data_IF_038127532347
#
_entry.id   IF_038127532347
#
_cell.length_a   1.000
_cell.length_b   1.000
_cell.length_c   1.000
_cell.angle_alpha   90.00
_cell.angle_beta   90.00
_cell.angle_gamma   90.00
#
_symmetry.space_group_name_H-M   'P 1'
#
loop_
_entity.id
_entity.type
_entity.pdbx_description
1 polymer ?
#
# COMPACT_ATOMS: atom_id res chain seq x y z
N UNK A 1 4.97 -27.68 -6.50
CA UNK A 1 4.87 -25.93 -6.11
C UNK A 1 5.56 -26.15 -5.11
N UNK A 2 5.94 -24.80 -4.46
CA UNK A 2 6.74 -24.49 -3.06
C UNK A 2 5.65 -24.10 -2.13
N UNK A 3 5.98 -24.14 -0.62
CA UNK A 3 4.97 -24.04 -0.01
C UNK A 3 5.21 -22.54 0.84
N UNK A 4 4.45 -22.18 1.08
CA UNK A 4 4.62 -20.70 1.59
C UNK A 4 3.54 -20.28 3.12
N UNK A 5 4.27 -19.96 3.81
CA UNK A 5 3.61 -19.63 4.65
C UNK A 5 3.36 -17.71 4.53
N UNK A 6 2.03 -17.08 4.55
CA UNK A 6 1.90 -16.13 4.84
C UNK A 6 1.39 -15.25 6.06
N UNK A 7 1.97 -14.27 6.30
CA UNK A 7 1.81 -13.89 7.71
C UNK A 7 1.13 -12.37 7.52
N UNK A 8 -0.27 -11.95 7.83
CA UNK A 8 -0.72 -10.76 7.74
C UNK A 8 -1.53 -10.44 8.78
N UNK A 9 -1.69 -9.07 8.58
CA UNK A 9 -2.61 -8.53 9.82
C UNK A 9 -4.71 -8.89 9.14
N UNK A 10 -4.50 -9.25 7.93
CA UNK A 10 -6.27 -9.29 7.31
C UNK A 10 -6.16 -8.55 6.29
N UNK A 11 -4.99 -7.05 5.59
CA UNK A 11 -5.23 -6.24 4.64
C UNK A 11 -4.70 -6.91 3.51
N UNK A 12 -4.20 -8.34 3.30
CA UNK A 12 -3.69 -8.86 2.27
C UNK A 12 -4.26 -10.21 1.59
N UNK A 13 -5.65 -10.57 2.13
CA UNK A 13 -6.09 -11.26 1.96
C UNK A 13 -5.61 -12.22 0.09
N UNK A 14 -6.10 -11.23 -0.45
CA UNK A 14 -6.08 -11.42 -1.89
C UNK A 14 -5.01 -11.48 -2.66
N UNK A 15 -3.98 -11.36 -1.73
CA UNK A 15 -1.91 -11.28 -2.53
C UNK A 15 -2.31 -12.84 -1.63
N UNK A 16 -2.48 -13.61 -0.94
CA UNK A 16 -2.42 -15.02 -0.29
C UNK A 16 -3.38 -15.55 -1.76
N UNK A 17 -4.38 -15.47 -1.92
CA UNK A 17 -5.26 -15.97 -2.94
C UNK A 17 -4.29 -16.02 -4.28
N UNK A 18 -3.72 -14.79 -4.59
CA UNK A 18 -2.70 -14.51 -6.12
C UNK A 18 -1.76 -15.81 -5.50
N UNK A 19 -1.02 -15.45 -4.63
CA UNK A 19 0.17 -16.78 -4.09
C UNK A 19 -0.07 -17.94 -4.67
N UNK A 20 -1.74 -18.60 -4.59
CA UNK A 20 -2.32 -19.79 -4.42
C UNK A 20 -2.54 -20.46 -5.53
N UNK A 21 -2.24 -19.50 -6.54
CA UNK A 21 -2.07 -19.75 -7.86
C UNK A 21 -0.73 -20.52 -8.47
N UNK A 22 0.02 -19.89 -7.58
CA UNK A 22 1.64 -20.67 -8.42
C UNK A 22 2.23 -21.78 -6.94
N UNK A 23 1.52 -21.56 -6.13
CA UNK A 23 2.17 -22.04 -4.70
C UNK A 23 1.32 -22.86 -3.43
N UNK A 24 1.70 -23.16 -2.91
CA UNK A 24 1.26 -24.39 -1.88
C UNK A 24 0.76 -23.03 -0.68
N UNK A 25 -0.10 -22.32 -0.26
CA UNK A 25 0.10 -21.23 0.41
C UNK A 25 -1.06 -21.55 2.09
N UNK A 26 -0.02 -21.63 3.23
CA UNK A 26 -0.61 -21.30 4.22
C UNK A 26 -0.96 -19.62 4.82
N UNK A 27 -1.78 -19.23 5.65
CA UNK A 27 -1.98 -18.02 5.96
C UNK A 27 -2.37 -18.16 7.48
N UNK A 28 -2.16 -16.93 8.10
CA UNK A 28 -1.72 -16.90 9.26
C UNK A 28 -2.20 -15.29 9.92
N UNK A 29 -3.25 -15.27 11.00
CA UNK A 29 -3.15 -13.85 11.12
C UNK A 29 -2.81 -13.93 12.91
N UNK A 30 -2.44 -13.10 13.10
CA UNK A 30 -1.98 -12.67 14.83
C UNK A 30 -2.52 -12.57 15.70
N UNK A 31 -3.82 -12.83 15.38
CA UNK A 31 -5.16 -12.56 16.26
C UNK A 31 -5.39 -13.80 17.28
N UNK A 32 -5.99 -13.23 18.50
CA UNK A 32 -6.41 -13.92 19.24
C UNK A 32 -7.75 -15.30 19.26
N UNK A 33 -7.36 -16.65 18.61
CA UNK A 33 -8.43 -17.07 17.84
C UNK A 33 -9.49 -18.02 19.25
N UNK A 34 -8.22 -18.33 20.20
CA UNK A 34 -9.31 -18.98 21.86
C UNK A 34 -10.34 -18.04 22.79
N UNK A 35 -10.21 -17.18 22.16
CA UNK A 35 -11.54 -16.55 23.12
C UNK A 35 -12.83 -17.16 22.45
N UNK A 36 -13.50 -16.98 23.50
CA UNK A 36 -15.44 -17.52 23.05
C UNK A 36 -15.80 -16.52 23.95
N UNK A 37 -16.99 -15.73 23.18
CA UNK A 37 -16.66 -16.13 21.39
C UNK A 37 -15.69 -15.97 20.61
N UNK A 38 -15.74 -16.68 19.55
CA UNK A 38 -14.24 -16.28 18.77
C UNK A 38 -14.36 -14.66 18.47
N UNK A 39 -13.39 -13.98 18.34
CA UNK A 39 -12.78 -12.79 18.40
C UNK A 39 -12.66 -12.49 16.31
N UNK A 40 -13.67 -12.10 16.12
CA UNK A 40 -14.29 -11.62 14.59
C UNK A 40 -12.59 -11.55 13.55
N UNK A 41 -12.06 -10.65 14.06
CA UNK A 41 -10.90 -10.55 13.40
C UNK A 41 -10.08 -12.01 12.92
N UNK A 42 -10.05 -12.92 14.28
CA UNK A 42 -9.47 -14.48 13.96
C UNK A 42 -10.65 -14.86 13.11
N UNK A 43 -11.45 -14.71 12.36
CA UNK A 43 -12.13 -15.49 11.30
C UNK A 43 -11.53 -14.93 9.73
N UNK A 44 -10.83 -13.80 9.73
CA UNK A 44 -10.01 -13.73 8.28
C UNK A 44 -8.76 -14.31 7.97
N UNK A 45 -9.53 -14.44 6.56
CA UNK A 45 -8.70 -15.68 5.88
C UNK A 45 -9.50 -16.64 5.69
N UNK A 46 -10.32 -16.91 6.37
CA UNK A 46 -11.08 -18.40 6.25
C UNK A 46 -11.80 -18.12 5.07
N UNK A 47 -11.83 -19.47 4.21
CA UNK A 47 -12.61 -19.71 3.13
C UNK A 47 -11.59 -19.52 1.76
N UNK A 48 -10.64 -18.59 1.88
CA UNK A 48 -9.83 -17.84 0.60
C UNK A 48 -9.85 -18.82 -0.24
N UNK A 49 -9.61 -19.18 -1.66
CA UNK A 49 -9.58 -19.79 -2.32
C UNK A 49 -8.16 -20.66 -2.70
N UNK A 50 -7.67 -21.58 -2.42
CA UNK A 50 -6.45 -22.04 -2.88
C UNK A 50 -5.72 -21.89 -1.44
N UNK A 51 -6.11 -21.15 -0.44
CA UNK A 51 -5.53 -20.90 0.83
C UNK A 51 -5.85 -22.30 1.93
N UNK A 52 -4.73 -22.20 2.81
CA UNK A 52 -5.11 -22.94 4.44
C UNK A 52 -5.40 -22.21 5.22
N UNK A 53 -6.05 -21.31 5.62
CA UNK A 53 -6.04 -21.02 7.21
C UNK A 53 -5.48 -21.61 8.10
N UNK A 54 -4.42 -21.35 8.85
CA UNK A 54 -3.65 -21.67 9.81
C UNK A 54 -3.79 -20.79 11.39
N UNK A 55 -3.88 -21.78 12.10
CA UNK A 55 -4.36 -21.16 14.06
C UNK A 55 -2.65 -21.06 14.45
N UNK A 56 -1.61 -21.32 14.18
CA UNK A 56 -0.35 -21.62 14.73
C UNK A 56 0.84 -21.76 13.33
N UNK A 57 1.07 -20.35 13.17
CA UNK A 57 2.77 -20.16 12.30
C UNK A 57 4.11 -20.71 12.84
N UNK A 58 4.01 -21.27 14.09
CA UNK A 58 5.00 -21.95 14.57
C UNK A 58 5.34 -23.34 14.21
N UNK A 59 4.02 -24.03 13.74
CA UNK A 59 4.16 -25.24 13.46
C UNK A 59 4.35 -25.67 11.97
N UNK A 60 4.43 -24.61 11.26
CA UNK A 60 5.00 -24.36 9.91
C UNK A 60 5.80 -24.10 9.44
N UNK A 61 6.46 -22.94 10.00
CA UNK A 61 8.21 -22.51 9.80
C UNK A 61 8.94 -23.48 9.39
N UNK A 62 9.65 -24.53 9.79
CA UNK A 62 10.41 -25.40 9.60
C UNK A 62 10.15 -26.43 8.53
N UNK A 63 9.03 -25.93 7.93
CA UNK A 63 7.68 -27.13 6.95
C UNK A 63 7.50 -26.28 5.48
N UNK A 64 8.08 -25.05 5.60
CA UNK A 64 7.52 -24.36 4.13
C UNK A 64 8.82 -23.81 3.80
N UNK A 65 9.16 -23.93 1.85
CA UNK A 65 10.02 -23.27 1.61
C UNK A 65 10.26 -21.76 1.69
N UNK A 66 9.34 -20.86 2.11
CA UNK A 66 9.64 -19.37 2.19
C UNK A 66 8.44 -19.18 2.94
N UNK A 67 9.12 -17.61 3.61
CA UNK A 67 7.93 -17.03 4.08
C UNK A 67 7.54 -15.55 3.92
N UNK A 68 6.30 -14.94 4.06
CA UNK A 68 5.77 -13.78 3.12
C UNK A 68 5.00 -12.62 4.31
N UNK A 69 5.75 -11.65 4.62
CA UNK A 69 5.08 -10.97 5.58
C UNK A 69 4.68 -9.76 4.15
N UNK A 70 3.71 -9.58 3.84
CA UNK A 70 3.26 -8.44 3.01
C UNK A 70 2.88 -7.13 3.43
N UNK A 71 2.90 -7.02 4.73
CA UNK A 71 3.21 -5.81 5.46
C UNK A 71 3.92 -5.30 6.09
N UNK A 72 3.59 -3.78 6.95
CA UNK A 72 4.70 -3.70 8.06
C UNK A 72 4.46 -4.08 9.12
N UNK A 73 5.12 -4.00 10.49
CA UNK A 73 4.78 -4.17 11.85
C UNK A 73 5.57 -6.01 12.41
N UNK A 74 6.19 -6.41 11.37
CA UNK A 74 6.89 -7.82 11.22
C UNK A 74 8.55 -7.78 11.20
N UNK A 75 9.30 -6.49 11.13
CA UNK A 75 10.42 -6.53 10.46
C UNK A 75 11.29 -7.12 11.90
N UNK A 76 11.53 -7.06 12.85
CA UNK A 76 11.87 -7.57 13.95
C UNK A 76 11.54 -9.40 14.08
N UNK A 77 10.77 -9.66 13.18
CA UNK A 77 10.39 -10.94 13.12
C UNK A 77 10.71 -11.50 11.85
N UNK A 78 11.15 -10.80 10.96
CA UNK A 78 11.35 -10.98 9.94
C UNK A 78 12.54 -11.07 9.73
N UNK A 79 13.65 -10.35 10.29
CA UNK A 79 15.13 -9.94 10.32
C UNK A 79 15.58 -11.51 11.32
N UNK A 80 14.91 -11.39 12.38
CA UNK A 80 15.07 -12.75 13.01
C UNK A 80 15.05 -14.03 12.78
N UNK A 81 14.02 -14.42 11.63
CA UNK A 81 13.65 -15.38 10.96
C UNK A 81 15.12 -15.40 9.88
N UNK A 82 15.70 -14.81 9.08
CA UNK A 82 16.65 -14.45 7.92
C UNK A 82 17.61 -14.85 8.73
N UNK A 83 17.80 -14.16 10.38
CA UNK A 83 19.35 -14.75 11.22
C UNK A 83 19.78 -16.00 11.15
N UNK A 84 18.12 -17.22 11.18
CA UNK A 84 18.26 -18.31 11.50
C UNK A 84 18.27 -19.06 10.00
N UNK A 85 18.08 -18.77 8.91
CA UNK A 85 18.61 -19.23 7.67
C UNK A 85 16.83 -19.45 6.92
N UNK A 86 16.03 -18.67 7.45
CA UNK A 86 14.76 -18.57 6.45
C UNK A 86 14.54 -17.97 5.64
N UNK A 87 14.23 -18.17 4.64
CA UNK A 87 13.82 -17.69 3.44
C UNK A 87 12.91 -16.49 3.59
N UNK A 88 12.92 -15.07 3.26
CA UNK A 88 11.62 -14.38 3.93
C UNK A 88 11.64 -13.18 2.79
N UNK A 89 10.30 -12.89 1.72
CA UNK A 89 9.97 -11.90 1.46
C UNK A 89 9.47 -10.79 2.50
N UNK A 90 9.41 -9.69 2.81
CA UNK A 90 9.67 -8.43 3.63
C UNK A 90 10.14 -7.75 3.66
N UNK A 91 10.09 -6.25 4.61
CA UNK A 91 10.91 -5.53 4.13
C UNK A 91 12.08 -5.35 5.30
N UNK A 92 12.01 -6.15 6.04
CA UNK A 92 13.33 -6.34 7.74
C UNK A 92 13.45 -4.88 8.05
N UNK A 93 14.61 -4.91 8.30
CA UNK A 93 14.91 -3.43 8.94
C UNK A 93 14.52 -2.30 7.47
N UNK A 94 14.59 -2.48 6.31
CA UNK A 94 14.01 -1.53 5.35
C UNK A 94 12.23 -0.55 5.95
N UNK A 95 11.46 -1.36 6.70
CA UNK A 95 10.35 -0.91 7.08
C UNK A 95 10.22 0.10 8.18
N UNK A 96 11.60 0.40 8.61
CA UNK A 96 11.69 1.60 9.62
C UNK A 96 11.80 2.89 8.80
N UNK A 97 11.32 3.20 7.33
CA UNK A 97 11.63 4.46 6.61
C UNK A 97 10.03 4.53 6.51
N UNK A 98 9.10 3.69 6.84
CA UNK A 98 7.64 3.30 6.45
C UNK A 98 7.29 3.91 8.17
N UNK A 99 7.33 2.88 9.35
CA UNK A 99 6.80 2.98 10.43
C UNK A 99 7.84 3.62 11.61
N UNK A 100 8.92 4.29 11.14
CA UNK A 100 9.67 5.38 11.72
C UNK A 100 9.88 6.67 11.50
N UNK A 101 8.68 7.14 11.39
CA UNK A 101 8.78 8.43 10.23
C UNK A 101 10.17 9.73 10.29
N UNK A 102 9.83 9.82 11.66
CA UNK A 102 11.41 10.84 12.17
C UNK A 102 12.23 10.37 11.74
N UNK A 103 13.16 9.08 11.55
CA UNK A 103 14.15 8.01 11.30
C UNK A 103 14.43 8.56 9.86
N UNK A 104 13.17 8.28 9.31
CA UNK A 104 13.17 8.40 7.74
C UNK A 104 13.69 9.54 6.99
N UNK A 105 12.86 10.52 8.05
CA UNK A 105 13.44 11.59 7.45
C UNK A 105 15.03 12.34 7.87
N UNK A 106 15.48 11.55 9.26
CA UNK A 106 17.24 11.87 9.58
C UNK A 106 17.71 11.01 8.01
N UNK A 107 17.45 9.52 7.77
CA UNK A 107 18.09 8.43 7.30
C UNK A 107 17.68 9.38 5.26
N UNK A 108 16.72 9.80 5.37
CA UNK A 108 16.86 10.99 3.63
C UNK A 108 17.81 12.14 4.17
N UNK A 109 17.72 13.24 5.13
CA UNK A 109 19.04 13.67 4.81
C UNK A 109 20.38 13.12 4.57
N UNK A 110 20.67 12.34 5.67
CA UNK A 110 21.86 11.15 5.89
C UNK A 110 22.38 10.73 4.05
N UNK A 111 21.55 10.27 3.21
CA UNK A 111 21.51 10.21 1.66
C UNK A 111 21.59 11.19 0.73
N UNK A 112 21.68 12.47 1.69
CA UNK A 112 21.43 13.67 0.61
C UNK A 112 20.02 13.96 -0.56
N UNK A 113 18.94 13.52 -0.14
CA UNK A 113 17.94 13.66 -0.63
C UNK A 113 16.84 15.25 0.15
N UNK A 114 16.66 16.01 -0.65
CA UNK A 114 15.64 17.08 0.06
C UNK A 114 14.61 16.32 1.07
N UNK A 115 14.18 17.53 2.01
CA UNK A 115 13.50 17.07 3.07
C UNK A 115 13.07 18.68 3.74
N UNK A 116 11.46 18.59 3.26
CA UNK A 116 11.12 19.62 3.26
C UNK A 116 11.08 20.35 4.98
N UNK A 117 10.68 21.37 5.30
CA UNK A 117 10.65 22.12 6.47
C UNK A 117 9.58 20.93 7.77
N UNK A 118 10.55 20.45 8.53
CA UNK A 118 9.81 19.42 9.15
C UNK A 118 10.23 19.56 10.71
N UNK A 119 9.48 18.86 11.52
CA UNK A 119 9.98 19.13 13.43
C UNK A 119 9.16 18.02 13.76
N UNK A 120 10.05 17.20 14.64
CA UNK A 120 9.69 16.39 15.61
C UNK A 120 8.86 17.19 16.63
N UNK A 121 7.45 16.91 17.16
CA UNK A 121 6.74 17.53 18.36
C UNK A 121 6.61 16.46 19.29
N UNK A 122 6.70 16.60 20.43
CA UNK A 122 6.32 15.21 21.64
C UNK A 122 5.63 16.29 22.48
N UNK A 123 4.36 14.78 22.66
CA UNK A 123 3.04 15.05 23.37
C UNK A 123 2.02 16.19 22.49
N UNK A 124 0.64 15.95 22.86
CA UNK A 124 -0.27 16.42 22.71
C UNK A 124 -0.05 18.14 22.76
N UNK A 125 -0.05 18.47 24.01
CA UNK A 125 0.28 19.79 24.47
C UNK A 125 0.88 20.83 23.66
N UNK A 126 2.39 20.11 23.10
CA UNK A 126 3.40 20.87 22.17
C UNK A 126 3.15 20.90 21.07
N UNK A 127 1.93 19.74 20.23
CA UNK A 127 1.69 19.57 19.20
C UNK A 127 0.11 20.73 19.01
N UNK A 128 -0.47 20.92 20.10
CA UNK A 128 -1.28 22.03 20.02
C UNK A 128 -0.90 23.69 19.48
N UNK A 129 -0.04 24.14 20.34
CA UNK A 129 0.58 25.16 20.99
C UNK A 129 1.52 25.15 19.11
N UNK A 130 2.01 24.16 18.54
CA UNK A 130 2.39 24.28 17.39
C UNK A 130 1.79 24.64 16.39
N UNK A 131 0.41 23.68 15.92
CA UNK A 131 -0.69 24.48 15.46
C UNK A 131 -1.51 25.25 15.81
N UNK A 132 -1.39 25.86 17.08
CA UNK A 132 -2.24 27.32 17.05
C UNK A 132 -1.22 28.47 16.33
N UNK A 133 0.42 27.82 15.90
CA UNK A 133 1.25 29.13 15.82
C UNK A 133 1.55 29.11 14.31
N UNK A 134 0.80 27.96 13.45
CA UNK A 134 1.41 26.95 12.44
C UNK A 134 0.47 27.18 11.47
N UNK A 135 0.45 27.48 10.45
CA UNK A 135 -0.87 26.60 9.20
C UNK A 135 -0.18 26.13 8.00
N UNK A 136 -1.14 25.39 7.03
CA UNK A 136 -1.03 24.03 5.57
C UNK A 136 0.14 23.36 6.17
N UNK A 137 0.20 22.56 7.54
CA UNK A 137 0.63 22.03 8.04
C UNK A 137 0.54 20.37 7.88
N UNK A 138 1.25 19.32 7.71
CA UNK A 138 0.90 17.63 7.78
C UNK A 138 1.26 17.37 9.15
N UNK A 139 0.72 16.72 10.26
CA UNK A 139 0.92 16.14 10.92
C UNK A 139 0.43 14.48 11.10
N UNK A 140 2.28 13.90 10.66
CA UNK A 140 2.06 12.44 10.49
C UNK A 140 2.77 11.60 11.97
N UNK A 141 1.57 10.36 12.36
CA UNK A 141 1.97 9.82 13.20
C UNK A 141 2.57 8.57 13.36
N UNK A 142 3.87 7.96 13.65
CA UNK A 142 4.34 6.82 13.38
C UNK A 142 3.67 5.41 13.91
N UNK A 143 3.89 4.31 13.51
CA UNK A 143 3.21 3.29 13.86
C UNK A 143 1.03 2.95 13.99
N UNK A 144 0.77 4.33 13.54
CA UNK A 144 -0.32 4.11 12.89
C UNK A 144 -0.83 3.91 11.55
N UNK A 145 -1.95 3.63 11.28
CA UNK A 145 -2.50 3.34 9.49
C UNK A 145 -3.68 3.98 9.33
N UNK A 146 -4.06 4.53 8.55
CA UNK A 146 -5.56 5.18 7.76
C UNK A 146 -5.36 5.93 8.26
N UNK A 147 -6.49 6.34 8.57
CA UNK A 147 -7.28 8.24 8.68
C UNK A 147 -5.80 8.80 10.13
N UNK A 148 -6.27 7.75 11.05
CA UNK A 148 -4.70 8.09 12.20
C UNK A 148 -3.52 8.54 11.78
N UNK A 149 -3.15 7.60 10.63
CA UNK A 149 -1.76 8.06 10.37
C UNK A 149 -1.16 9.50 9.69
N UNK A 150 -2.01 10.32 9.43
CA UNK A 150 -1.83 11.13 8.32
C UNK A 150 -3.09 12.36 8.37
N UNK A 151 -2.87 13.88 8.47
CA UNK A 151 -4.13 14.44 8.52
C UNK A 151 -3.23 15.78 8.30
N UNK A 152 -4.17 16.81 7.25
CA UNK A 152 -3.58 18.07 7.13
C UNK A 152 -4.01 18.80 8.11
N UNK A 153 -3.63 19.92 8.42
CA UNK A 153 -4.00 21.21 9.45
C UNK A 153 -3.61 22.39 8.61
N UNK A 154 -4.69 22.84 7.73
CA UNK A 154 -4.86 23.85 7.36
C UNK A 154 -4.74 25.25 8.23
N UNK A 155 -5.08 25.14 9.06
CA UNK A 155 -5.34 26.31 10.60
C UNK A 155 -5.48 25.32 11.44
N UNK A 156 -5.76 26.26 12.84
CA UNK A 156 -5.79 25.21 14.75
C UNK A 156 -8.00 25.29 14.53
N UNK A 157 -8.30 25.84 13.46
CA UNK A 157 -9.89 25.61 13.83
C UNK A 157 -10.23 24.76 13.81
N UNK A 158 -9.22 24.13 12.07
CA UNK A 158 -10.29 23.10 11.15
C UNK A 158 -9.51 21.63 11.99
N UNK A 159 -8.12 22.07 12.48
CA UNK A 159 -7.95 21.09 13.45
C UNK A 159 -8.37 20.90 14.81
N UNK A 160 -8.52 21.51 15.63
CA UNK A 160 -8.88 21.07 16.80
C UNK A 160 -9.97 19.88 16.70
N UNK A 161 -11.24 19.72 16.04
CA UNK A 161 -11.79 18.61 16.17
C UNK A 161 -11.15 17.35 16.26
N UNK A 162 -10.51 17.49 15.21
CA UNK A 162 -9.28 15.84 14.92
C UNK A 162 -8.41 15.73 16.33
N UNK A 163 -7.75 16.97 16.99
CA UNK A 163 -6.99 16.74 17.55
C UNK A 163 -7.94 16.63 19.02
N UNK A 164 -8.55 16.83 19.40
CA UNK A 164 -9.47 16.48 20.58
C UNK A 164 -9.67 14.80 20.45
N UNK A 165 -9.94 14.48 19.27
CA UNK A 165 -10.11 13.36 19.38
C UNK A 165 -8.89 12.21 19.43
N UNK A 166 -7.55 13.02 18.60
CA UNK A 166 -6.98 11.69 18.92
C UNK A 166 -6.50 11.83 20.64
N UNK A 167 -6.76 12.85 21.25
CA UNK A 167 -5.97 13.37 22.35
C UNK A 167 -6.93 12.05 23.63
N UNK A 168 -7.87 11.96 23.13
CA UNK A 168 -8.89 10.45 23.57
C UNK A 168 -7.97 9.23 23.34
N UNK A 169 -7.94 9.10 22.31
CA UNK A 169 -7.56 7.99 21.74
C UNK A 169 -6.18 7.39 22.02
N UNK A 170 -5.33 8.61 21.91
CA UNK A 170 -3.57 8.52 22.96
C UNK A 170 -4.07 8.22 24.31
N UNK A 171 -5.05 8.71 25.04
CA UNK A 171 -4.92 8.16 26.16
C UNK A 171 -3.81 8.60 27.29
N UNK A 172 -3.25 7.67 28.19
CA UNK A 172 -1.69 8.30 28.63
C UNK A 172 -0.83 8.51 28.16
N UNK A 173 -0.74 8.63 27.04
CA UNK A 173 0.05 8.25 26.52
C UNK A 173 0.36 9.84 25.62
N UNK A 174 -0.73 10.40 25.79
CA UNK A 174 -0.93 11.90 25.01
C UNK A 174 0.24 12.95 25.26
N UNK A 175 0.86 12.58 26.41
CA UNK A 175 1.96 13.51 26.90
C UNK A 175 3.79 13.43 26.23
N UNK A 176 3.85 12.38 25.91
CA UNK A 176 5.11 11.52 25.33
C UNK A 176 5.15 11.17 23.92
N UNK A 177 3.69 11.19 23.40
CA UNK A 177 3.61 10.82 22.26
C UNK A 177 4.31 11.42 20.86
N UNK A 178 5.47 10.52 19.70
CA UNK A 178 6.07 11.87 18.92
C UNK A 178 4.82 12.16 17.58
N UNK A 179 5.04 13.34 17.70
CA UNK A 179 4.87 13.64 15.74
C UNK A 179 5.59 14.42 15.22
N UNK A 180 5.59 13.88 13.81
CA UNK A 180 6.36 14.68 12.58
C UNK A 180 5.77 15.62 11.69
N UNK A 181 5.27 16.88 12.33
CA UNK A 181 4.89 17.63 11.35
C UNK A 181 6.05 18.17 10.09
N UNK A 182 5.02 18.35 8.88
CA UNK A 182 6.03 19.06 7.63
C UNK A 182 4.95 20.03 7.51
N UNK A 183 5.95 20.73 6.71
CA UNK A 183 5.18 22.18 6.05
C UNK A 183 4.77 21.82 4.42
N UNK A 184 3.73 21.71 4.07
CA UNK A 184 3.67 21.94 2.56
C UNK A 184 4.57 22.21 1.77
N UNK A 185 5.20 21.21 0.64
CA UNK A 185 5.98 21.52 -0.08
C UNK A 185 4.77 22.08 -1.75
N UNK A 186 5.47 23.32 -1.92
CA UNK A 186 4.95 23.92 -2.97
C UNK A 186 5.42 23.05 -4.59
N UNK A 187 4.85 22.46 -4.94
CA UNK A 187 4.72 20.95 -6.10
C UNK A 187 4.54 21.39 -7.42
N UNK A 188 4.59 21.43 -8.43
CA UNK A 188 3.84 21.12 -10.01
C UNK A 188 3.46 19.85 -9.97
N UNK A 189 3.90 18.76 -9.78
CA UNK A 189 3.45 17.59 -9.97
C UNK A 189 3.74 16.50 -8.74
N UNK A 190 3.07 15.32 -8.69
CA UNK A 190 3.39 14.40 -8.22
C UNK A 190 3.35 13.29 -8.47
N UNK A 191 4.31 12.75 -8.49
CA UNK A 191 5.08 11.21 -9.38
C UNK A 191 5.91 10.01 -8.17
N UNK A 192 5.68 8.66 -8.72
CA UNK A 192 6.37 7.89 -7.79
C UNK A 192 6.52 6.96 -8.85
N UNK A 193 6.83 5.65 -8.52
CA UNK A 193 7.44 4.65 -8.05
C UNK A 193 6.50 3.72 -7.75
N UNK A 194 6.20 2.64 -8.10
CA UNK A 194 5.24 1.18 -7.69
C UNK A 194 5.85 -0.26 -8.60
N UNK A 195 6.62 -0.86 -7.28
CA UNK A 195 7.19 -2.41 -7.65
C UNK A 195 7.97 -3.02 -6.68
N UNK A 196 8.84 -3.21 -6.70
CA UNK A 196 9.52 -4.07 -5.83
C UNK A 196 11.00 -3.65 -5.60
N UNK A 197 11.53 -4.31 -4.85
CA UNK A 197 12.99 -4.16 -4.70
C UNK A 197 13.94 -5.04 -4.27
N UNK A 198 14.49 -5.61 -4.66
CA UNK A 198 15.52 -6.50 -3.88
C UNK A 198 16.80 -6.46 -3.44
N UNK A 199 17.50 -6.40 -2.30
CA UNK A 199 18.60 -5.83 -1.87
C UNK A 199 19.72 -4.26 -2.39
N UNK A 200 18.43 -3.69 -2.61
CA UNK A 200 18.38 -2.18 -3.68
C UNK A 200 18.82 -2.13 -4.89
N UNK A 201 18.03 -3.49 -5.84
CA UNK A 201 18.53 -3.39 -6.89
C UNK A 201 17.21 -3.36 -7.56
N UNK A 202 16.72 -2.31 -8.30
CA UNK A 202 15.01 -2.31 -8.54
C UNK A 202 14.81 -2.83 -10.59
N UNK A 203 13.69 -3.86 -10.79
CA UNK A 203 13.50 -4.80 -11.92
C UNK A 203 13.54 -3.68 -13.16
N UNK A 204 14.10 -3.76 -14.25
CA UNK A 204 14.15 -3.20 -15.28
C UNK A 204 12.81 -2.47 -15.77
N UNK A 205 11.76 -2.84 -15.68
CA UNK A 205 10.33 -2.26 -15.58
C UNK A 205 9.40 -2.34 -14.97
N UNK A 206 8.72 -1.58 -14.35
CA UNK A 206 8.00 -1.14 -13.24
C UNK A 206 6.63 -0.68 -13.12
N UNK A 207 5.36 -0.26 -12.86
CA UNK A 207 4.37 0.35 -12.90
C UNK A 207 4.82 2.15 -12.21
N UNK A 208 4.10 2.77 -13.31
CA UNK A 208 4.19 4.38 -12.33
C UNK A 208 2.81 4.52 -13.17
N UNK A 209 2.55 5.72 -12.04
CA UNK A 209 0.74 5.86 -11.94
C UNK A 209 0.50 7.32 -11.14
N UNK A 210 -0.60 7.23 -10.71
CA UNK A 210 -1.31 8.72 -10.39
C UNK A 210 -2.30 7.90 -9.24
N UNK A 211 -2.28 8.46 -8.32
CA UNK A 211 -3.48 8.34 -7.47
C UNK A 211 -4.16 9.24 -7.23
N UNK A 212 -5.69 8.90 -7.43
CA UNK A 212 -7.08 9.45 -6.80
C UNK A 212 -7.08 9.01 -5.28
N UNK A 213 -6.64 10.46 -4.23
CA UNK A 213 -6.22 9.59 -2.88
C UNK A 213 -7.66 9.29 -2.19
N UNK A 214 -7.55 7.70 -1.69
CA UNK A 214 -8.82 7.46 -0.67
C UNK A 214 -9.82 6.80 -2.18
N UNK A 215 -9.79 6.45 -3.28
CA UNK A 215 -11.07 6.92 -4.68
C UNK A 215 -10.17 5.34 -5.75
N UNK A 216 -8.79 5.75 -5.91
CA UNK A 216 -8.30 5.20 -6.98
C UNK A 216 -6.87 5.21 -7.71
N UNK A 217 -6.39 4.40 -8.55
CA UNK A 217 -5.15 4.56 -9.35
C UNK A 217 -5.58 3.94 -10.66
N UNK A 218 -4.36 5.29 -11.83
CA UNK A 218 -4.34 4.70 -12.78
C UNK A 218 -2.84 4.91 -13.27
N UNK A 219 -2.49 3.56 -14.19
CA UNK A 219 -1.02 3.51 -14.14
C UNK A 219 -0.54 2.65 -15.52
N UNK A 220 0.62 2.91 -15.37
CA UNK A 220 1.08 2.25 -17.16
C UNK A 220 2.64 1.85 -16.77
N UNK A 221 2.82 0.37 -17.12
CA UNK A 221 4.40 0.13 -17.59
C UNK A 221 5.54 0.88 -17.88
N UNK A 222 6.77 1.07 -17.29
CA UNK A 222 7.61 2.03 -18.42
C UNK A 222 8.81 1.06 -17.55
N UNK A 223 9.91 1.01 -18.25
CA UNK A 223 11.07 0.88 -18.67
C UNK A 223 11.49 1.91 -17.40
N UNK A 224 12.58 1.34 -16.49
CA UNK A 224 13.00 2.08 -15.22
C UNK A 224 14.12 3.20 -15.72
N UNK A 225 14.87 2.44 -16.81
CA UNK A 225 15.77 3.89 -16.75
C UNK A 225 15.01 5.34 -18.18
N UNK A 226 13.99 4.97 -18.53
CA UNK A 226 12.67 6.23 -18.93
C UNK A 226 12.06 6.59 -17.85
N UNK A 227 11.91 5.86 -16.47
CA UNK A 227 11.22 6.80 -15.17
C UNK A 227 12.12 8.74 -15.55
N UNK A 228 10.88 9.37 -15.02
CA UNK A 228 11.42 10.60 -14.75
C UNK A 228 11.95 11.16 -13.81
N UNK A 229 13.44 12.11 -13.99
CA UNK A 229 14.63 12.02 -13.40
C UNK A 229 14.33 12.01 -11.98
N UNK A 230 13.87 12.88 -11.20
CA UNK A 230 12.96 12.78 -10.39
C UNK A 230 12.52 11.34 -9.21
N UNK A 231 11.98 10.56 -10.02
CA UNK A 231 11.70 9.42 -9.36
C UNK A 231 13.09 8.27 -9.24
N UNK A 232 13.78 8.63 -10.27
CA UNK A 232 14.81 7.37 -10.11
C UNK A 232 16.14 8.38 -9.01
N UNK A 233 16.58 9.50 -9.23
CA UNK A 233 17.25 10.37 -8.31
C UNK A 233 16.87 9.66 -6.63
N UNK A 234 15.55 9.59 -6.55
CA UNK A 234 15.14 8.82 -5.35
C UNK A 234 15.17 7.83 -4.93
N UNK A 235 14.60 6.65 -5.88
CA UNK A 235 15.40 5.60 -5.96
C UNK A 235 16.75 5.11 -5.39
N UNK A 236 17.45 5.27 -7.05
CA UNK A 236 18.84 5.45 -6.57
C UNK A 236 19.74 5.63 -5.51
N UNK A 237 18.95 6.99 -4.90
CA UNK A 237 19.92 7.38 -3.08
C UNK A 237 19.10 6.82 -2.21
N UNK A 238 18.19 5.80 -2.14
CA UNK A 238 17.90 5.13 -1.26
C UNK A 238 18.23 3.68 -1.20
N UNK A 239 18.94 3.08 -2.42
CA UNK A 239 18.84 1.64 -2.89
C UNK A 239 20.30 1.22 -1.61
N UNK A 240 21.41 1.70 -1.93
CA UNK A 240 22.40 1.75 -0.58
C UNK A 240 21.95 1.33 0.50
N UNK A 241 20.74 2.05 1.23
CA UNK A 241 19.97 1.57 2.09
C UNK A 241 19.43 0.33 2.37
N UNK A 242 18.52 0.18 1.06
CA UNK A 242 17.99 -1.25 1.05
C UNK A 242 18.91 -2.25 0.81
N UNK A 243 19.78 -2.48 0.37
CA UNK A 243 20.71 -2.90 0.39
C UNK A 243 21.61 -3.11 1.83
N UNK A 244 21.43 -2.54 2.48
CA UNK A 244 22.26 -2.48 3.97
C UNK A 244 21.10 -3.32 4.63
N UNK A 245 19.89 -2.82 4.31
CA UNK A 245 18.53 -3.19 5.42
C UNK A 245 18.48 -5.01 4.51
N UNK A 246 18.84 -5.47 3.46
CA UNK A 246 18.39 -6.81 3.00
C UNK A 246 17.08 -6.89 2.53
N UNK A 247 16.60 -5.74 1.76
CA UNK A 247 15.18 -5.19 1.57
C UNK A 247 15.06 -6.40 0.24
N UNK A 248 13.88 -7.35 0.72
CA UNK A 248 13.31 -8.36 -0.44
C UNK A 248 11.79 -7.73 -0.40
N UNK A 249 11.46 -7.12 -1.17
CA UNK A 249 9.35 -6.75 -0.96
C UNK A 249 8.98 -5.83 -1.95
N UNK A 250 7.63 -5.62 -2.17
CA UNK A 250 7.16 -4.35 -2.68
C UNK A 250 7.21 -3.01 -2.39
N UNK A 251 7.71 -2.13 -3.34
CA UNK A 251 8.34 -0.85 -2.80
C UNK A 251 7.43 0.37 -3.14
N UNK A 252 6.87 1.41 -2.91
CA UNK A 252 6.43 2.50 -3.65
C UNK A 252 7.05 3.66 -3.13
N UNK A 253 7.12 4.98 -3.90
CA UNK A 253 7.43 5.92 -3.46
C UNK A 253 6.60 7.20 -4.16
N UNK A 254 5.91 8.03 -3.21
CA UNK A 254 5.42 9.42 -3.58
C UNK A 254 6.61 11.03 -3.08
N UNK A 255 6.82 11.01 -4.00
CA UNK A 255 7.65 12.33 -4.80
C UNK A 255 6.67 13.49 -5.36
N UNK A 256 6.91 14.68 -4.35
CA UNK A 256 6.68 15.81 -4.99
C UNK A 256 7.47 16.81 -5.76
N UNK A 257 7.53 17.18 -6.92
CA UNK A 257 7.96 17.70 -7.67
C UNK A 257 7.75 19.18 -7.99
N UNK A 258 9.09 20.00 -7.82
CA UNK A 258 9.01 21.25 -7.66
C UNK A 258 8.86 21.69 -8.96
N UNK A 259 8.85 22.85 -9.32
CA UNK A 259 8.93 23.97 -10.62
C UNK A 259 10.35 24.18 -11.07
N UNK A 260 11.29 23.65 -10.33
CA UNK A 260 13.00 23.88 -10.32
C UNK A 260 13.50 22.32 -10.67
N UNK A 261 12.42 21.38 -10.79
CA UNK A 261 12.63 19.80 -10.64
C UNK A 261 13.07 18.99 -9.28
N UNK A 262 13.10 19.93 -8.24
CA UNK A 262 13.71 19.09 -7.16
C UNK A 262 12.84 18.06 -6.29
N UNK A 263 13.11 16.76 -6.21
CA UNK A 263 12.41 15.79 -5.57
C UNK A 263 12.38 15.69 -3.86
N UNK A 264 11.21 16.26 -3.88
CA UNK A 264 10.85 15.78 -2.58
C UNK A 264 9.88 14.42 -2.02
N UNK A 265 10.74 13.59 -1.08
CA UNK A 265 10.06 12.50 -0.96
C UNK A 265 9.14 12.70 0.04
N UNK A 266 7.71 12.24 -0.22
CA UNK A 266 6.58 12.92 0.94
C UNK A 266 6.39 11.51 1.65
N UNK A 267 5.86 10.65 0.96
CA UNK A 267 5.72 9.03 1.24
C UNK A 267 6.72 8.23 0.79
N UNK A 268 6.60 6.64 1.52
CA UNK A 268 7.37 5.98 1.05
C UNK A 268 6.77 4.40 1.67
N UNK A 269 6.09 3.88 0.92
CA UNK A 269 5.99 1.94 1.23
C UNK A 269 6.89 1.22 0.86
N UNK A 270 6.93 0.50 2.23
CA UNK A 270 7.51 -0.43 2.19
C UNK A 270 7.24 -1.67 2.81
N UNK A 271 6.16 -2.22 2.11
CA UNK A 271 4.91 -3.26 1.99
C UNK A 271 4.52 -3.52 0.56
N UNK A 272 3.53 -4.22 0.39
CA UNK A 272 2.11 -3.79 -0.56
C UNK A 272 1.68 -2.55 -0.25
N UNK A 273 2.00 -1.33 -1.08
CA UNK A 273 1.47 -0.16 -0.98
C UNK A 273 0.03 -0.93 -1.46
N UNK A 274 -0.76 0.10 -0.71
CA UNK A 274 -2.54 0.26 -1.37
C UNK A 274 -2.77 1.40 -1.73
N UNK A 275 -3.23 1.81 -2.78
CA UNK A 275 -4.26 0.59 -3.96
C UNK A 275 -3.26 -0.17 -4.76
N UNK A 276 -1.81 0.61 -5.09
CA UNK A 276 -1.75 0.04 -6.52
C UNK A 276 -0.88 -1.37 -6.27
N UNK A 277 -0.46 -1.67 -5.21
CA UNK A 277 -0.24 -3.59 -5.40
C UNK A 277 -1.31 -4.41 -5.67
N UNK A 278 -2.83 -4.06 -5.55
CA UNK A 278 -3.37 -5.03 -6.25
C UNK A 278 -3.87 -5.05 -7.40
N UNK A 279 -3.28 -4.18 -8.01
CA UNK A 279 -3.22 -3.88 -9.64
C UNK A 279 -2.46 -4.80 -10.09
N UNK A 280 -1.00 -4.15 -9.54
CA UNK A 280 0.36 -5.24 -10.58
C UNK A 280 0.55 -6.38 -10.45
N UNK A 281 -0.28 -6.52 -9.21
CA UNK A 281 -0.25 -8.50 -8.95
C UNK A 281 -0.93 -9.10 -9.84
N UNK A 282 -2.09 -8.37 -10.70
CA UNK A 282 -2.81 -8.91 -11.68
C UNK A 282 -2.23 -8.90 -13.14
N UNK A 283 -1.05 -7.35 -13.37
CA UNK A 283 -0.72 -7.14 -14.25
C UNK A 283 0.35 -8.15 -14.98
N UNK A 284 1.07 -8.29 -13.31
CA UNK A 284 2.27 -9.05 -13.24
C UNK A 284 1.81 -10.97 -13.48
N UNK A 285 2.48 -11.50 -14.37
CA UNK A 285 2.03 -12.98 -14.89
C UNK A 285 2.96 -13.65 -13.89
N UNK A 286 3.95 -13.86 -13.83
CA UNK A 286 5.04 -14.54 -12.64
C UNK A 286 5.17 -13.53 -11.30
N UNK A 287 4.12 -13.13 -10.70
CA UNK A 287 4.12 -13.11 -9.49
C UNK A 287 4.63 -14.14 -8.52
N UNK A 288 4.14 -15.14 -8.24
CA UNK A 288 4.87 -15.45 -7.41
C UNK A 288 6.26 -16.78 -7.58
N UNK A 289 7.06 -16.13 -8.74
CA UNK A 289 8.33 -16.86 -8.69
C UNK A 289 9.34 -15.53 -8.26
N UNK A 290 8.20 -14.47 -8.66
CA UNK A 290 9.32 -13.00 -8.16
C UNK A 290 9.26 -13.34 -6.42
N UNK A 291 8.28 -13.38 -5.64
CA UNK A 291 8.14 -13.85 -4.70
C UNK A 291 8.88 -14.48 -3.69
N UNK A 292 9.26 -15.73 -4.40
CA UNK A 292 9.59 -16.94 -4.19
C UNK A 292 11.50 -16.71 -4.42
N UNK A 293 11.73 -16.33 -5.21
CA UNK A 293 13.59 -15.38 -5.71
C UNK A 293 13.58 -14.00 -4.97
N UNK A 294 12.95 -13.72 -4.54
CA UNK A 294 13.02 -12.40 -3.70
C UNK A 294 13.63 -12.87 -2.35
N UNK A 295 12.71 -13.67 -1.64
CA UNK A 295 12.84 -14.43 -0.25
C UNK A 295 14.04 -15.05 0.06
N UNK A 296 14.61 -15.29 -1.58
CA UNK A 296 16.00 -15.71 -1.35
C UNK A 296 17.28 -14.87 -1.76
N UNK A 297 16.66 -13.15 -2.14
CA UNK A 297 17.18 -12.62 -2.09
C UNK A 297 18.14 -12.39 -3.81
N UNK A 298 17.23 -12.63 -5.07
CA UNK A 298 17.51 -12.78 -6.31
C UNK A 298 16.17 -12.22 -6.68
N UNK A 299 16.51 -10.76 -7.80
CA UNK A 299 15.78 -10.63 -8.13
C UNK A 299 15.71 -11.15 -9.51
N UNK A 300 14.12 -11.41 -10.16
CA UNK A 300 13.66 -11.38 -11.16
C UNK A 300 12.46 -10.82 -11.98
N UNK A 301 12.80 -10.57 -13.39
CA UNK A 301 11.93 -9.43 -14.04
C UNK A 301 10.36 -9.82 -13.87
N UNK A 302 9.83 -8.64 -13.96
CA UNK A 302 8.89 -9.04 -14.28
C UNK A 302 8.06 -9.06 -15.76
N UNK A 303 7.06 -10.53 -15.52
CA UNK A 303 6.29 -10.47 -17.03
C UNK A 303 4.99 -9.84 -16.91
N UNK A 304 4.97 -9.28 -18.11
CA UNK A 304 3.48 -8.17 -17.98
C UNK A 304 2.49 -8.55 -19.00
N UNK A 305 1.21 -8.79 -18.52
CA UNK A 305 -0.01 -9.23 -18.80
C UNK A 305 -0.56 -8.03 -20.03
N UNK A 306 -0.17 -6.90 -19.26
CA UNK A 306 -0.97 -5.73 -20.05
C UNK A 306 -0.19 -4.56 -19.74
N UNK A 307 -0.27 -3.48 -20.86
CA UNK A 307 0.96 -1.91 -20.65
C UNK A 307 -0.16 -1.05 -19.66
N UNK A 308 -1.43 -0.95 -19.60
CA UNK A 308 -2.12 0.18 -18.91
C UNK A 308 -2.86 -1.05 -17.52
N UNK A 309 -2.67 -0.30 -16.48
CA UNK A 309 -4.05 -1.03 -15.40
C UNK A 309 -4.72 0.48 -14.84
N UNK A 310 -6.20 -0.13 -14.19
CA UNK A 310 -6.99 0.63 -13.63
C UNK A 310 -7.33 0.45 -12.45
N UNK A 311 -7.14 0.55 -10.70
CA UNK A 311 -8.25 0.41 -9.95
C UNK A 311 -9.06 1.34 -9.30
N UNK A 312 -10.28 1.10 -9.21
CA UNK A 312 -11.01 1.55 -7.85
C UNK A 312 -11.18 1.15 -6.93
N UNK A 313 -11.80 1.94 -5.92
CA UNK A 313 -11.73 1.48 -4.30
C UNK A 313 -12.63 1.13 -4.22
N UNK A 314 -12.76 0.24 -3.44
CA UNK A 314 -14.25 -0.16 -2.92
C UNK A 314 -14.42 0.01 -1.41
N UNK A 315 -15.78 1.23 -1.13
CA UNK A 315 -15.55 1.54 0.23
C UNK A 315 -17.32 0.81 0.53
N UNK A 316 -17.06 0.95 2.21
CA UNK A 316 -18.35 0.85 2.82
C UNK A 316 -18.40 1.13 4.20
N UNK A 317 -18.89 2.20 4.59
CA UNK A 317 -19.65 2.53 5.73
C UNK A 317 -20.16 1.27 6.86
N UNK A 318 -20.25 0.70 6.29
CA UNK A 318 -20.85 -0.49 6.84
C UNK A 318 -19.97 -1.16 7.52
N UNK A 319 -19.06 -1.79 6.63
CA UNK A 319 -17.78 -2.36 7.21
C UNK A 319 -17.10 -1.38 7.96
N UNK A 320 -17.54 -0.63 8.49
CA UNK A 320 -16.60 0.09 9.61
C UNK A 320 -16.51 -0.64 11.15
N UNK A 321 -17.32 -1.34 11.08
CA UNK A 321 -17.73 -1.89 12.79
C UNK A 321 -18.67 -2.80 12.67
N UNK A 322 -18.96 -3.81 11.81
CA UNK A 322 -20.35 -4.60 11.01
C UNK A 322 -19.59 -5.45 10.40
N UNK A 323 -19.57 -7.04 10.60
CA UNK A 323 -19.75 -7.54 9.28
C UNK A 323 -20.00 -7.39 8.14
N UNK A 324 -19.69 -7.45 7.19
CA UNK A 324 -20.57 -6.58 5.67
C UNK A 324 -20.66 -7.64 4.78
N UNK A 325 -21.43 -8.18 4.28
CA UNK A 325 -21.39 -9.23 3.77
C UNK A 325 -21.62 -8.73 2.02
N UNK A 326 -20.80 -9.51 1.49
CA UNK A 326 -20.40 -9.37 0.14
C UNK A 326 -20.45 -10.21 -0.70
N UNK A 327 -20.95 -10.57 -2.48
CA UNK A 327 -20.81 -10.75 -3.32
C UNK A 327 -20.24 -10.30 -4.58
N UNK A 328 -19.85 -11.24 -5.15
CA UNK A 328 -18.90 -11.29 -6.65
C UNK A 328 -19.70 -11.82 -7.75
N UNK A 329 -19.96 -11.26 -8.87
CA UNK A 329 -19.82 -12.53 -9.61
C UNK A 329 -19.23 -12.93 -10.05
N UNK A 330 -19.03 -14.53 -10.18
CA UNK A 330 -17.89 -15.54 -10.62
C UNK A 330 -16.85 -14.80 -11.79
N UNK A 331 -17.85 -14.29 -12.84
CA UNK A 331 -16.98 -13.59 -14.24
C UNK A 331 -15.70 -12.55 -13.67
N UNK A 332 -16.28 -11.73 -12.40
CA UNK A 332 -15.08 -10.48 -12.83
C UNK A 332 -14.65 -11.16 -11.16
N UNK A 333 -14.27 -12.28 -9.96
CA UNK A 333 -14.24 -12.66 -9.15
C UNK A 333 -13.29 -12.32 -8.95
N UNK A 334 -11.81 -12.43 -10.00
CA UNK A 334 -10.30 -12.57 -10.39
C UNK A 334 -9.61 -11.44 -10.16
N UNK A 335 -11.01 -9.92 -11.13
CA UNK A 335 -10.77 -8.58 -10.45
C UNK A 335 -10.63 -7.39 -9.39
N UNK A 336 -11.63 -8.31 -8.64
CA UNK A 336 -11.93 -7.90 -7.25
C UNK A 336 -11.38 -8.21 -5.84
N UNK A 337 -10.29 -7.31 -5.69
CA UNK A 337 -9.53 -7.93 -3.99
C UNK A 337 -10.19 -6.96 -3.00
N UNK A 338 -10.55 -8.20 -2.25
CA UNK A 338 -11.25 -7.52 -0.57
C UNK A 338 -9.93 -7.45 0.05
N UNK A 339 -9.98 -7.09 1.38
CA UNK A 339 -9.17 -6.78 2.34
C UNK A 339 -9.77 -7.36 3.60
N UNK A 340 -9.51 -7.55 4.67
CA UNK A 340 -10.09 -8.53 5.88
C UNK A 340 -11.20 -9.56 5.51
N UNK A 341 -11.07 -10.26 4.39
CA UNK A 341 -11.98 -11.24 3.68
C UNK A 341 -11.97 -12.61 4.61
N UNK A 342 -13.28 -13.41 4.59
CA UNK A 342 -13.33 -14.61 4.86
C UNK A 342 -14.92 -15.04 4.07
N UNK A 343 -14.76 -16.31 4.01
CA UNK A 343 -15.61 -17.29 2.89
C UNK A 343 -16.51 -18.10 4.12
N UNK A 344 -17.14 -17.80 4.47
CA UNK A 344 -18.13 -18.59 5.20
C UNK A 344 -19.03 -19.33 4.72
N UNK A 345 -19.24 -21.09 4.78
CA UNK A 345 -20.72 -21.29 4.34
C UNK A 345 -20.99 -20.57 2.91
N UNK A 346 -20.04 -20.60 1.97
CA UNK A 346 -20.33 -20.03 0.68
C UNK A 346 -20.42 -18.42 0.33
N UNK A 347 -20.51 -17.76 1.75
CA UNK A 347 -20.91 -16.06 1.68
C UNK A 347 -19.66 -15.42 2.41
N UNK A 348 -19.71 -14.54 1.24
CA UNK A 348 -17.94 -13.31 1.38
C UNK A 348 -18.65 -13.10 2.52
N UNK A 349 -17.80 -12.28 3.42
CA UNK A 349 -17.59 -11.24 4.79
C UNK A 349 -16.26 -10.23 4.75
N UNK A 350 -16.52 -9.12 4.46
CA UNK A 350 -15.43 -8.13 5.34
C UNK A 350 -15.58 -8.08 6.83
N UNK A 351 -14.76 -8.51 7.50
CA UNK A 351 -14.26 -8.79 8.99
C UNK A 351 -13.65 -7.29 9.44
N UNK A 352 -14.79 -6.55 10.28
CA UNK A 352 -13.73 -5.16 10.43
C UNK A 352 -12.75 -5.65 11.91
N UNK A 353 -11.82 -4.61 11.86
CA UNK A 353 -10.93 -5.07 12.79
C UNK A 353 -10.80 -4.26 13.69
N UNK A 354 -10.96 -4.31 15.02
CA UNK A 354 -11.11 -3.43 16.09
C UNK A 354 -10.18 -2.34 16.22
N UNK A 355 -10.82 -1.00 16.41
CA UNK A 355 -9.82 0.01 16.53
C UNK A 355 -8.38 0.51 15.10
N UNK A 356 -9.20 -0.14 14.16
CA UNK A 356 -9.09 0.29 12.74
C UNK A 356 -10.36 0.95 12.27
N UNK A 357 -10.93 2.72 12.27
CA UNK A 357 -12.00 2.73 10.83
C UNK A 357 -11.55 2.93 9.86
N UNK A 358 -11.58 1.35 9.15
CA UNK A 358 -11.35 1.78 7.57
C UNK A 358 -12.64 1.39 6.87
N UNK A 359 -12.62 1.90 5.84
CA UNK A 359 -14.28 2.10 5.03
C UNK A 359 -13.71 1.30 3.57
N UNK A 360 -12.32 1.26 3.32
CA UNK A 360 -11.94 1.08 2.25
C UNK A 360 -11.56 -0.75 2.25
N UNK A 361 -13.03 -1.66 1.66
CA UNK A 361 -12.54 -2.57 1.68
C UNK A 361 -11.98 -3.80 0.59
N UNK A 362 -11.63 -2.95 -0.46
CA UNK A 362 -10.98 -3.56 -1.41
C UNK A 362 -11.08 -2.78 -2.61
N UNK A 363 -10.79 -3.48 -3.93
CA UNK A 363 -10.27 -2.66 -4.94
C UNK A 363 -10.93 -3.52 -6.31
N UNK A 364 -11.42 -2.64 -6.90
CA UNK A 364 -11.92 -3.26 -8.26
C UNK A 364 -10.81 -2.93 -9.56
N UNK A 365 -10.43 -3.92 -10.19
CA UNK A 365 -8.89 -3.89 -11.18
C UNK A 365 -9.88 -3.77 -12.52
N UNK A 366 -8.80 -3.24 -14.00
CA UNK A 366 -8.86 -3.12 -14.95
C UNK A 366 -7.93 -3.35 -15.45
N UNK A 367 -7.58 -3.98 -16.78
CA UNK A 367 -5.86 -3.74 -17.09
C UNK A 367 -6.27 -4.06 -18.70
N UNK A 368 -5.40 -3.21 -19.43
CA UNK A 368 -5.37 -3.29 -21.08
C UNK A 368 -4.39 -2.86 -21.70
N UNK A 369 -4.32 -3.21 -23.06
CA UNK A 369 -3.13 -2.80 -23.59
C UNK A 369 -3.29 -1.06 -24.32
N UNK A 370 -4.39 -0.64 -23.97
CA UNK A 370 -4.65 1.01 -23.96
C UNK A 370 -5.19 1.39 -22.41
N UNK A 371 -5.36 2.43 -22.36
CA UNK A 371 -5.98 3.57 -21.27
C UNK A 371 -7.23 3.08 -20.97
N UNK A 372 -7.59 3.32 -22.15
CA UNK A 372 -9.07 3.21 -22.54
C UNK A 372 -9.29 1.61 -22.38
N UNK A 373 -9.02 0.59 -22.76
CA UNK A 373 -9.49 -0.70 -22.10
C UNK A 373 -9.32 -0.52 -20.55
N UNK A 374 -8.42 -0.53 -20.18
CA UNK A 374 -8.00 -0.55 -18.35
C UNK A 374 -9.15 0.31 -17.75
N UNK A 375 -9.55 1.02 -18.18
CA UNK A 375 -10.50 1.99 -17.42
C UNK A 375 -11.71 1.55 -17.65
N UNK A 376 -11.88 0.92 -19.04
CA UNK A 376 -13.45 0.52 -19.17
C UNK A 376 -13.86 -0.98 -18.29
N UNK A 377 -12.42 -2.20 -18.61
CA UNK A 377 -12.67 -3.16 -18.08
C UNK A 377 -12.71 -3.14 -16.42
N UNK A 378 -12.07 -1.70 -15.42
CA UNK A 378 -12.33 -1.41 -14.60
C UNK A 378 -13.98 -1.17 -13.94
N UNK A 379 -14.67 -0.66 -15.36
CA UNK A 379 -16.13 -0.24 -15.08
C UNK A 379 -16.70 -1.48 -14.97
N UNK A 380 -16.69 -2.21 -16.02
CA UNK A 380 -17.41 -3.69 -15.94
C UNK A 380 -17.37 -4.29 -14.89
N UNK A 381 -16.28 -4.43 -13.93
CA UNK A 381 -15.77 -5.59 -13.22
C UNK A 381 -16.63 -4.77 -12.26
N UNK A 382 -16.45 -3.38 -11.61
CA UNK A 382 -17.20 -3.01 -10.77
C UNK A 382 -18.84 -3.24 -10.31
N UNK A 383 -19.27 -3.31 -11.83
CA UNK A 383 -20.72 -3.95 -11.98
C UNK A 383 -21.16 -4.83 -11.25
N UNK A 384 -20.18 -5.98 -11.38
CA UNK A 384 -20.06 -7.31 -10.55
C UNK A 384 -20.34 -7.42 -9.27
N UNK A 385 -19.62 -6.20 -8.47
CA UNK A 385 -20.16 -6.27 -6.76
C UNK A 385 -21.16 -5.96 -6.28
N UNK A 386 -21.34 -6.41 -5.27
CA UNK A 386 -22.57 -6.70 -3.95
C UNK A 386 -22.01 -5.96 -2.90
N UNK A 387 -22.98 -5.43 -2.27
CA UNK A 387 -23.13 -5.53 -0.30
C UNK A 387 -24.30 -3.82 -0.13
N UNK A 388 -23.91 -4.48 1.06
CA UNK A 388 -24.47 -3.56 2.17
C UNK A 388 -23.45 -1.67 2.07
N UNK A 389 -24.37 -0.52 1.59
CA UNK A 389 -23.54 0.55 1.77
C UNK A 389 -22.12 0.81 0.63
N UNK A 390 -22.10 0.06 -0.42
CA UNK A 390 -20.82 -0.11 -1.12
C UNK A 390 -20.83 1.17 -2.31
N UNK A 391 -20.25 1.78 -2.49
CA UNK A 391 -19.30 2.48 -3.50
C UNK A 391 -18.14 2.23 -3.98
N UNK A 392 -17.96 2.34 -5.54
CA UNK A 392 -16.89 1.63 -6.11
C UNK A 392 -16.46 3.23 -7.13
N UNK A 393 -15.54 4.13 -6.79
CA UNK A 393 -15.06 5.13 -7.17
C UNK A 393 -14.40 5.09 -8.62
N UNK A 394 -15.11 4.63 -9.40
CA UNK A 394 -14.78 4.53 -11.13
C UNK A 394 -14.76 5.50 -11.49
N UNK A 395 -15.23 6.63 -11.30
CA UNK A 395 -14.76 8.12 -11.90
C UNK A 395 -13.47 8.81 -11.83
N UNK A 396 -13.15 8.09 -10.36
CA UNK A 396 -11.76 8.57 -10.01
C UNK A 396 -10.61 8.07 -11.16
N UNK A 397 -10.98 7.01 -11.56
CA UNK A 397 -9.34 6.99 -12.95
C UNK A 397 -9.69 7.31 -14.18
N UNK A 398 -10.45 8.35 -14.13
CA UNK A 398 -10.57 9.42 -14.90
C UNK A 398 -10.32 10.91 -14.48
N UNK A 399 -10.55 11.10 -12.85
CA UNK A 399 -9.98 12.27 -12.68
C UNK A 399 -7.83 11.90 -12.35
N UNK A 400 -7.78 10.32 -12.23
CA UNK A 400 -6.45 10.32 -12.59
C UNK A 400 -5.47 10.27 -13.72
N UNK A 401 -6.13 10.78 -15.00
CA UNK A 401 -6.04 10.99 -16.14
C UNK A 401 -5.31 12.64 -16.58
N UNK A 402 -6.66 12.95 -15.88
CA UNK A 402 -6.42 14.50 -15.94
C UNK A 402 -5.41 15.17 -15.28
N UNK A 403 -4.57 14.10 -13.87
CA UNK A 403 -3.34 14.56 -13.22
C UNK A 403 -2.26 13.96 -14.25
N UNK A 404 -2.29 12.91 -14.53
CA UNK A 404 -1.05 12.16 -15.59
C UNK A 404 -1.29 13.40 -16.95
N UNK A 405 -2.32 13.95 -17.70
CA UNK A 405 -1.41 14.79 -18.55
C UNK A 405 -1.04 16.40 -17.87
N UNK A 406 -1.74 16.98 -16.26
CA UNK A 406 -1.20 17.77 -15.76
C UNK A 406 0.42 17.35 -15.72
N UNK A 407 0.77 16.27 -15.66
CA UNK A 407 2.46 15.47 -14.71
C UNK A 407 3.56 15.89 -16.42
N UNK A 408 2.60 15.39 -17.28
CA UNK A 408 3.16 15.65 -18.73
C UNK A 408 3.69 16.51 -19.50
N UNK A 409 2.78 17.93 -19.08
CA UNK A 409 2.72 19.37 -19.19
C UNK A 409 4.07 19.79 -18.82
N UNK A 410 4.29 19.25 -17.34
CA UNK A 410 5.44 19.44 -16.19
C UNK A 410 6.42 18.67 -16.74
N UNK A 411 6.70 17.77 -18.14
CA UNK A 411 7.92 17.03 -18.37
C UNK A 411 8.04 15.58 -17.25
N UNK A 412 7.32 15.73 -17.13
CA UNK A 412 6.63 14.13 -15.49
C UNK A 412 6.06 12.60 -16.93
N UNK A 413 7.03 12.17 -17.99
CA UNK A 413 6.36 11.44 -18.65
C UNK A 413 5.73 9.93 -18.18
N UNK A 414 4.39 9.94 -17.96
CA UNK A 414 4.06 8.48 -17.65
C UNK A 414 4.56 7.31 -18.76
N UNK A 415 3.79 7.79 -20.24
CA UNK A 415 4.03 7.19 -20.97
C UNK A 415 4.74 7.58 -22.62
N UNK A 416 5.15 6.88 -23.16
CA UNK A 416 5.69 7.08 -24.98
C UNK A 416 4.46 6.90 -25.58
N UNK A 417 3.29 6.34 -25.16
CA UNK A 417 1.68 6.94 -26.06
C UNK A 417 0.85 8.21 -25.60
N UNK A 418 0.64 8.38 -26.59
CA UNK A 418 -0.44 9.98 -26.72
C UNK A 418 -1.71 9.35 -25.79
N UNK A 419 -1.80 9.91 -24.72
CA UNK A 419 -3.03 9.84 -23.83
C UNK A 419 -4.17 10.58 -24.42
N UNK A 420 -5.42 9.62 -23.98
CA UNK A 420 -6.66 9.48 -24.15
C UNK A 420 -7.18 10.99 -23.52
N UNK A 421 -8.08 12.46 -24.18
CA UNK A 421 -8.45 13.21 -23.49
C UNK A 421 -9.73 12.77 -22.75
N UNK A 422 -9.82 13.11 -21.68
CA UNK A 422 -10.93 12.91 -21.11
C UNK A 422 -12.12 13.18 -21.37
N UNK A 423 -12.69 13.79 -22.47
CA UNK A 423 -13.91 13.77 -23.05
C UNK A 423 -14.11 12.66 -24.29
N UNK A 424 -13.10 11.70 -24.32
CA UNK A 424 -13.31 10.50 -25.33
C UNK A 424 -13.34 9.49 -24.31
N UNK A 425 -13.18 9.41 -22.69
CA UNK A 425 -13.92 8.85 -22.01
C UNK A 425 -15.16 8.52 -21.17
N UNK A 426 -16.19 9.62 -21.46
CA UNK A 426 -17.32 10.02 -20.95
C UNK A 426 -18.49 9.66 -22.07
#
# INVERSE_FOLDING_TARGET
MSKCLVVDHGLFTAFAERLAEDHEVSYFVPYADRSFPKHGPAMVGTGLRGVERVEDMWRLVDEVDFIVFPDVGFYQLAEWLRSHGYKVWGAGLGEKLEVQRWRAKETMRELGLPVGKCELVTGMPALRKYLEENEDVYVKISGFRGIAETFESKNWKLAEPRINELWNELGGACNVFPFVVEHKVDSVVEAGYDGYCINGEFPATCLTGVEVKDKGYLGTVRDYDKLADPVRIVNEKLAPFLKEAGYCQFFSTEIRVTDEGTPYLIDLTTRCPAPPSALYWEMIENVGEIVEAGANGMLVEPVWRAKYGALAIIHSSFAEDKWCPVSVDPAVKQWIKFRNYAEIDGQGYIIPTEGVRMCEIGDCIGIGDTIEEAIEACREHAEGVRGFGLTVHTDAVIDALNEIHNAEENNIIFSDDEMPEQKDLL
#
